data_IF_382435736505
#
_entry.id   IF_382435736505
#
_cell.length_a   1.000
_cell.length_b   1.000
_cell.length_c   1.000
_cell.angle_alpha   90.00
_cell.angle_beta   90.00
_cell.angle_gamma   90.00
#
_symmetry.space_group_name_H-M   'P 1'
#
loop_
_entity.id
_entity.type
_entity.pdbx_description
1 polymer ?
#
# COMPACT_ATOMS: atom_id res chain seq x y z
N UNK A 1 -40.71 23.84 35.05
CA UNK A 1 -40.52 24.91 35.89
C UNK A 1 -39.52 25.26 35.59
N UNK A 2 -38.84 26.42 34.65
CA UNK A 2 -39.19 27.70 34.34
C UNK A 2 -39.23 28.22 32.86
N UNK A 3 -39.79 28.65 32.28
CA UNK A 3 -39.87 29.09 30.64
C UNK A 3 -38.90 30.26 30.72
N UNK A 4 -38.96 30.84 29.62
CA UNK A 4 -38.56 32.01 29.17
C UNK A 4 -38.71 32.60 27.90
N UNK A 5 -39.62 33.31 27.37
CA UNK A 5 -40.07 33.62 25.76
C UNK A 5 -39.01 34.86 25.39
N UNK A 6 -39.31 34.84 23.84
CA UNK A 6 -38.84 35.68 22.98
C UNK A 6 -39.20 37.05 23.19
N UNK A 7 -38.35 38.35 22.89
CA UNK A 7 -39.23 39.46 22.78
C UNK A 7 -38.89 39.82 21.02
N UNK A 8 -39.87 39.99 20.24
CA UNK A 8 -39.85 40.48 18.97
C UNK A 8 -39.61 42.44 19.28
N UNK A 9 -38.93 42.84 18.89
CA UNK A 9 -39.19 44.38 18.25
C UNK A 9 -39.66 45.04 17.08
N UNK A 10 -40.55 45.33 16.43
CA UNK A 10 -40.31 45.90 15.29
C UNK A 10 -40.82 47.79 15.50
N UNK A 11 -39.67 48.18 14.42
CA UNK A 11 -39.51 49.99 14.54
C UNK A 11 -40.09 50.51 13.30
N UNK A 12 -41.03 51.24 13.45
CA UNK A 12 -41.49 52.08 12.20
C UNK A 12 -40.99 52.88 11.37
N UNK A 13 -41.85 53.25 10.56
CA UNK A 13 -41.76 54.09 9.19
C UNK A 13 -41.39 55.28 9.95
N UNK A 14 -40.53 56.21 8.45
CA UNK A 14 -40.66 57.24 8.43
C UNK A 14 -40.65 57.62 7.01
N UNK A 15 -42.23 58.00 6.27
CA UNK A 15 -42.36 58.87 5.62
C UNK A 15 -42.52 60.05 5.02
N UNK A 16 -41.24 60.41 4.09
CA UNK A 16 -40.91 62.36 3.69
C UNK A 16 -41.13 62.63 2.39
N UNK A 17 -42.08 63.05 1.98
CA UNK A 17 -42.16 63.72 0.53
C UNK A 17 -41.45 64.38 -0.22
N UNK A 18 -41.19 64.53 -1.11
CA UNK A 18 -40.30 65.71 -1.81
C UNK A 18 -40.32 65.58 -3.19
N UNK A 19 -41.30 66.54 -3.91
CA UNK A 19 -41.32 67.24 -5.28
C UNK A 19 -40.41 66.67 -6.47
N UNK A 20 -40.77 66.72 -7.59
CA UNK A 20 -40.74 65.94 -8.78
C UNK A 20 -39.65 67.20 -9.73
N UNK A 21 -39.08 66.49 -10.05
CA UNK A 21 -38.31 67.28 -11.90
C UNK A 21 -38.22 66.28 -12.98
N UNK A 22 -38.68 66.96 -13.59
CA UNK A 22 -38.78 66.01 -14.66
C UNK A 22 -37.69 66.35 -16.09
N UNK A 23 -36.54 64.94 -15.90
CA UNK A 23 -35.68 65.43 -16.98
C UNK A 23 -35.91 63.90 -17.94
N UNK A 24 -36.19 63.78 -18.96
CA UNK A 24 -36.48 63.15 -20.27
C UNK A 24 -35.10 62.62 -20.81
N UNK A 25 -34.09 61.24 -20.21
CA UNK A 25 -33.50 60.73 -21.36
C UNK A 25 -33.33 59.89 -22.12
N UNK A 26 -33.62 59.79 -23.27
CA UNK A 26 -33.88 59.42 -23.81
C UNK A 26 -32.84 58.16 -24.38
N UNK A 27 -32.77 56.93 -23.10
CA UNK A 27 -31.99 55.91 -23.64
C UNK A 27 -32.46 54.57 -24.72
N UNK A 28 -31.64 54.79 -25.68
CA UNK A 28 -31.67 53.90 -26.54
C UNK A 28 -31.15 52.61 -26.50
N UNK A 29 -32.16 51.41 -26.32
CA UNK A 29 -31.63 50.36 -25.89
C UNK A 29 -31.36 49.65 -26.95
N UNK A 30 -30.04 49.13 -26.66
CA UNK A 30 -29.51 47.75 -27.95
C UNK A 30 -30.48 46.49 -27.49
N UNK A 31 -30.74 46.43 -29.06
CA UNK A 31 -31.76 45.00 -29.02
C UNK A 31 -31.13 43.52 -28.24
N UNK A 32 -31.64 43.46 -27.54
CA UNK A 32 -31.33 41.95 -26.52
C UNK A 32 -31.13 40.91 -27.18
N UNK A 33 -31.42 40.36 -28.37
CA UNK A 33 -31.08 39.56 -29.56
C UNK A 33 -29.65 39.45 -29.85
N UNK A 34 -28.84 40.04 -30.01
CA UNK A 34 -27.47 39.55 -30.69
C UNK A 34 -26.64 39.61 -29.28
N UNK A 35 -26.54 40.06 -28.06
CA UNK A 35 -26.15 39.81 -27.16
C UNK A 35 -26.11 38.20 -26.76
N UNK A 36 -27.62 37.64 -27.01
CA UNK A 36 -27.74 35.74 -26.58
C UNK A 36 -26.79 35.03 -27.39
N UNK A 37 -26.81 34.87 -28.89
CA UNK A 37 -26.06 34.40 -30.19
C UNK A 37 -24.37 34.70 -29.79
N UNK A 38 -23.83 35.35 -29.04
CA UNK A 38 -22.55 35.74 -28.96
C UNK A 38 -22.25 34.97 -27.68
N UNK A 39 -23.17 35.33 -26.55
CA UNK A 39 -22.26 34.15 -25.81
C UNK A 39 -22.93 32.40 -25.49
N UNK A 40 -23.94 31.68 -26.29
CA UNK A 40 -24.10 30.61 -26.57
C UNK A 40 -22.82 29.98 -27.85
N UNK A 41 -21.88 30.90 -28.78
CA UNK A 41 -21.01 30.34 -29.46
C UNK A 41 -19.75 30.38 -28.87
N UNK A 42 -19.69 31.12 -27.45
CA UNK A 42 -18.57 31.23 -26.94
C UNK A 42 -18.51 29.74 -25.66
N UNK A 43 -19.67 29.73 -25.14
CA UNK A 43 -20.09 28.34 -24.72
C UNK A 43 -19.45 26.56 -25.04
N UNK A 44 -19.84 26.82 -26.36
CA UNK A 44 -19.39 25.62 -27.40
C UNK A 44 -18.16 25.37 -27.89
N UNK A 45 -17.15 26.67 -27.54
CA UNK A 45 -15.63 26.83 -28.02
C UNK A 45 -14.62 25.66 -26.63
N UNK A 46 -15.73 25.76 -25.21
CA UNK A 46 -15.35 25.06 -24.21
C UNK A 46 -14.88 23.78 -24.09
N UNK A 47 -16.15 22.82 -24.72
CA UNK A 47 -15.59 21.49 -25.07
C UNK A 47 -14.86 21.02 -25.95
N UNK A 48 -13.42 21.78 -26.35
CA UNK A 48 -12.63 20.89 -26.84
C UNK A 48 -12.27 19.35 -26.18
N UNK A 49 -12.23 18.62 -27.17
CA UNK A 49 -11.48 17.06 -26.65
C UNK A 49 -10.54 17.11 -25.89
N UNK A 50 -10.23 17.13 -24.75
CA UNK A 50 -8.98 16.48 -24.50
C UNK A 50 -8.16 16.04 -25.20
N UNK A 51 -7.75 16.04 -26.99
CA UNK A 51 -6.75 14.90 -27.23
C UNK A 51 -5.40 14.72 -26.29
N UNK A 52 -5.89 13.80 -25.46
CA UNK A 52 -4.68 12.99 -24.90
C UNK A 52 -3.62 12.59 -25.42
N UNK A 53 -2.31 13.62 -25.87
CA UNK A 53 -1.05 13.01 -26.12
C UNK A 53 -1.14 11.60 -26.46
N UNK A 54 -1.21 10.63 -27.79
CA UNK A 54 -1.13 9.78 -27.68
C UNK A 54 0.27 9.62 -27.35
N UNK A 55 0.83 8.24 -26.55
CA UNK A 55 2.26 8.11 -26.25
C UNK A 55 3.09 8.00 -26.98
N UNK A 56 4.58 8.19 -26.98
CA UNK A 56 5.82 8.28 -27.99
C UNK A 56 4.82 6.22 -28.24
N UNK A 57 4.91 5.66 -29.83
CA UNK A 57 4.70 5.23 -30.09
C UNK A 57 5.79 3.84 -30.20
N UNK A 58 7.24 4.18 -29.61
CA UNK A 58 8.05 4.04 -29.15
C UNK A 58 8.51 3.25 -28.02
N UNK A 59 7.24 3.96 -27.06
CA UNK A 59 7.81 3.76 -25.55
C UNK A 59 6.94 2.90 -25.35
N UNK A 60 7.02 1.60 -23.94
CA UNK A 60 5.89 1.59 -23.63
C UNK A 60 4.95 1.99 -22.33
N UNK A 61 3.57 1.76 -22.57
CA UNK A 61 2.93 2.31 -21.28
C UNK A 61 2.44 1.55 -20.43
N UNK A 62 2.87 1.48 -18.99
CA UNK A 62 2.16 1.02 -18.08
C UNK A 62 1.46 1.94 -17.11
N UNK A 63 0.55 1.01 -17.08
CA UNK A 63 -0.59 1.59 -15.87
C UNK A 63 -0.66 0.91 -14.22
N UNK A 64 -0.29 1.63 -13.43
CA UNK A 64 -0.40 0.45 -12.00
C UNK A 64 -1.91 0.76 -11.32
N UNK A 65 -2.72 -0.14 -10.75
CA UNK A 65 -3.60 0.56 -9.70
C UNK A 65 -3.75 -0.17 -8.52
N UNK A 66 -3.63 0.46 -7.76
CA UNK A 66 -3.03 0.49 -6.29
C UNK A 66 -4.08 -0.39 -5.56
N UNK A 67 -4.07 -0.56 -3.98
CA UNK A 67 -5.21 -1.21 -3.35
C UNK A 67 -5.20 0.07 -2.66
N UNK A 68 -6.16 -0.22 -1.68
CA UNK A 68 -6.92 0.56 -0.76
C UNK A 68 -5.99 1.44 -0.03
N UNK A 69 -5.16 1.32 0.73
CA UNK A 69 -3.47 1.76 1.32
C UNK A 69 -3.34 2.79 0.98
N UNK A 70 -3.52 3.12 -0.58
CA UNK A 70 -2.43 3.97 -1.42
C UNK A 70 -1.00 3.81 -1.13
N UNK A 71 -0.16 4.09 -2.30
CA UNK A 71 1.12 4.48 -2.33
C UNK A 71 2.17 4.79 -1.29
N UNK A 72 1.65 5.71 -0.57
CA UNK A 72 2.23 5.79 0.93
C UNK A 72 2.10 5.26 2.07
N UNK A 73 2.01 4.07 1.86
CA UNK A 73 1.41 2.77 3.02
C UNK A 73 2.84 2.81 3.59
N UNK A 74 3.72 3.12 2.84
CA UNK A 74 5.49 2.42 3.37
C UNK A 74 5.87 1.24 3.27
N UNK A 75 4.65 0.74 3.08
CA UNK A 75 4.66 -0.67 2.97
C UNK A 75 4.32 -1.59 1.73
N UNK A 76 3.12 -2.96 1.39
CA UNK A 76 3.27 -2.69 0.04
C UNK A 76 2.73 -2.45 -1.40
N UNK A 77 1.74 -0.98 -1.20
CA UNK A 77 1.76 -0.23 -2.14
C UNK A 77 2.97 0.33 -2.45
N UNK A 78 3.96 1.10 -1.25
CA UNK A 78 5.11 2.12 -1.79
C UNK A 78 5.86 0.85 -2.11
N UNK A 79 6.18 -0.14 -1.86
CA UNK A 79 7.24 -1.20 -2.57
C UNK A 79 6.86 -1.76 -3.84
N UNK A 80 5.36 -1.70 -4.18
CA UNK A 80 5.14 -1.89 -5.98
C UNK A 80 5.44 -0.55 -7.05
N UNK A 81 5.17 0.51 -5.97
CA UNK A 81 5.38 2.08 -6.46
C UNK A 81 7.12 2.24 -7.19
N UNK A 82 7.84 1.82 -5.71
CA UNK A 82 9.18 1.76 -5.92
C UNK A 82 9.56 0.90 -7.56
N UNK A 83 8.74 0.17 -7.72
CA UNK A 83 8.98 -1.04 -8.32
C UNK A 83 8.88 -0.38 -9.68
N UNK A 84 8.03 0.34 -9.98
CA UNK A 84 7.39 0.80 -11.64
C UNK A 84 8.04 2.59 -11.37
N UNK A 85 8.59 3.00 -10.58
CA UNK A 85 9.16 4.11 -10.82
C UNK A 85 10.78 4.04 -11.30
N UNK A 86 11.17 2.71 -10.53
CA UNK A 86 12.59 2.57 -10.99
C UNK A 86 12.65 1.74 -12.57
N UNK A 87 11.58 1.34 -12.91
CA UNK A 87 11.52 0.75 -14.27
C UNK A 87 10.74 1.84 -15.15
N UNK A 88 10.17 2.92 -14.71
CA UNK A 88 10.22 4.57 -15.79
C UNK A 88 11.56 5.31 -15.78
N UNK A 89 12.59 5.57 -14.42
CA UNK A 89 13.27 6.23 -14.60
C UNK A 89 14.69 5.66 -14.33
N UNK A 90 14.75 4.62 -13.15
CA UNK A 90 15.91 4.05 -12.70
C UNK A 90 16.65 4.83 -11.05
N UNK A 91 15.11 4.89 -10.89
CA UNK A 91 15.09 6.09 -9.42
C UNK A 91 14.11 5.44 -8.52
N UNK A 92 13.80 5.98 -7.25
CA UNK A 92 13.23 6.09 -6.63
C UNK A 92 12.37 6.88 -6.10
N UNK A 93 10.82 7.38 -5.51
CA UNK A 93 10.43 8.27 -6.01
C UNK A 93 10.77 9.34 -5.31
N UNK A 94 11.73 9.10 -3.86
CA UNK A 94 12.72 10.24 -3.37
C UNK A 94 13.93 10.73 -4.26
N UNK A 95 14.08 9.87 -5.37
CA UNK A 95 15.42 10.31 -6.36
C UNK A 95 16.35 9.48 -6.34
N UNK A 96 16.40 8.63 -5.13
CA UNK A 96 17.48 7.88 -5.23
C UNK A 96 17.74 6.97 -5.90
N UNK A 97 18.83 5.98 -6.30
CA UNK A 97 19.22 5.19 -7.28
C UNK A 97 18.41 4.17 -7.08
N UNK A 98 17.87 3.51 -7.61
CA UNK A 98 17.16 1.76 -7.31
C UNK A 98 17.68 0.59 -7.53
N UNK A 99 19.29 0.86 -7.89
CA UNK A 99 20.31 0.32 -8.44
C UNK A 99 19.82 -1.06 -9.55
N UNK A 100 19.00 -0.29 -10.42
CA UNK A 100 18.32 -1.08 -11.93
C UNK A 100 18.44 -0.22 -12.66
N UNK A 101 18.96 -0.31 -14.05
CA UNK A 101 18.58 0.91 -15.22
C UNK A 101 16.69 0.85 -15.05
N UNK A 102 16.54 2.53 -15.86
CA UNK A 102 15.49 2.69 -15.97
C UNK A 102 15.53 2.17 -17.55
N UNK A 103 13.56 2.18 -17.79
CA UNK A 103 13.38 1.48 -19.23
C UNK A 103 12.98 2.17 -20.06
N UNK A 104 12.69 3.90 -19.45
CA UNK A 104 12.15 4.58 -19.91
C UNK A 104 10.40 4.27 -20.29
N UNK A 105 10.09 3.77 -19.55
CA UNK A 105 8.77 3.80 -19.84
C UNK A 105 7.63 4.60 -19.23
N UNK A 106 6.38 5.35 -20.33
CA UNK A 106 5.55 5.98 -19.96
C UNK A 106 4.14 5.48 -18.73
N UNK A 107 4.81 6.09 -17.63
CA UNK A 107 3.95 5.37 -16.40
C UNK A 107 2.79 6.00 -15.92
N UNK A 108 1.95 5.63 -15.80
CA UNK A 108 0.66 6.12 -14.72
C UNK A 108 0.16 5.29 -13.34
N UNK A 109 -0.08 5.92 -12.90
CA UNK A 109 -0.71 5.24 -11.53
C UNK A 109 -2.40 5.74 -11.24
N UNK A 110 -3.45 5.09 -10.82
CA UNK A 110 -4.29 5.01 -9.84
C UNK A 110 -4.55 4.61 -8.79
N UNK A 111 -4.86 5.25 -7.57
CA UNK A 111 -5.23 5.18 -6.36
C UNK A 111 -6.44 5.43 -6.36
N UNK A 112 -7.46 4.07 -6.09
CA UNK A 112 -8.86 3.88 -5.78
C UNK A 112 -9.45 4.43 -4.51
N UNK A 113 -10.05 5.42 -4.17
CA UNK A 113 -10.76 6.11 -2.91
C UNK A 113 -11.55 4.93 -3.12
N UNK A 114 -12.02 4.11 -3.32
CA UNK A 114 -12.80 2.89 -2.97
C UNK A 114 -12.89 1.89 -3.71
N UNK A 115 -13.55 0.31 -3.82
CA UNK A 115 -13.08 -1.10 -3.92
C UNK A 115 -13.64 -0.67 -5.61
N UNK A 116 -15.30 0.18 -5.39
CA UNK A 116 -15.78 -0.19 -7.28
C UNK A 116 -15.40 0.65 -7.61
N UNK A 117 -14.08 2.02 -7.36
CA UNK A 117 -13.34 2.59 -8.62
C UNK A 117 -12.06 1.98 -9.22
N UNK A 118 -11.98 0.46 -8.96
CA UNK A 118 -11.02 -0.62 -9.64
C UNK A 118 -11.26 -0.96 -10.65
N UNK A 119 -11.98 -1.13 -11.01
CA UNK A 119 -12.42 -1.73 -12.06
C UNK A 119 -12.42 -0.18 -13.56
N UNK A 120 -13.38 0.44 -13.25
CA UNK A 120 -12.99 1.82 -14.00
C UNK A 120 -11.67 1.83 -14.29
N UNK A 121 -10.94 2.30 -13.82
CA UNK A 121 -9.49 2.57 -13.75
C UNK A 121 -8.85 1.10 -14.55
N UNK A 122 -8.87 0.42 -14.46
CA UNK A 122 -8.33 -0.70 -14.77
C UNK A 122 -8.90 -0.76 -16.38
N UNK A 123 -10.11 -0.36 -16.65
CA UNK A 123 -10.63 -0.39 -18.11
C UNK A 123 -10.20 0.93 -18.36
N UNK A 124 -9.83 2.08 -17.88
CA UNK A 124 -9.65 3.22 -18.54
C UNK A 124 -8.10 2.86 -19.10
N UNK A 125 -7.38 1.97 -18.57
CA UNK A 125 -6.16 2.26 -18.95
C UNK A 125 -6.09 1.41 -20.12
N UNK A 126 -7.05 0.02 -20.10
CA UNK A 126 -7.66 -1.32 -21.58
C UNK A 126 -7.50 -0.54 -22.38
N UNK A 127 -8.98 0.61 -22.38
CA UNK A 127 -9.14 1.24 -23.34
C UNK A 127 -8.23 2.32 -24.90
N UNK A 128 -7.81 2.34 -23.57
CA UNK A 128 -6.35 3.60 -24.18
C UNK A 128 -5.13 2.51 -24.57
N UNK A 129 -5.20 1.24 -24.61
CA UNK A 129 -4.06 0.02 -25.22
C UNK A 129 -2.90 0.12 -24.52
N UNK A 130 -2.50 0.49 -23.44
CA UNK A 130 -1.40 0.30 -22.57
C UNK A 130 -0.91 -0.99 -22.64
N UNK A 131 0.56 -1.40 -22.94
CA UNK A 131 1.04 -2.32 -22.74
C UNK A 131 0.84 -3.54 -21.74
N UNK A 132 1.23 -2.93 -20.59
CA UNK A 132 1.12 -3.56 -19.20
C UNK A 132 0.01 -3.21 -18.32
N UNK A 133 -1.16 -3.70 -17.57
CA UNK A 133 -2.13 -3.14 -16.74
C UNK A 133 -1.58 -3.68 -15.54
N UNK A 134 -1.09 -3.34 -14.22
CA UNK A 134 -0.50 -3.80 -13.25
C UNK A 134 -1.18 -3.82 -11.94
N UNK A 135 -2.35 -4.60 -11.52
CA UNK A 135 -2.69 -4.47 -10.06
C UNK A 135 -2.51 -4.93 -8.70
N UNK A 136 -2.63 -4.40 -7.72
CA UNK A 136 -1.86 -4.68 -6.78
C UNK A 136 -2.61 -4.61 -5.63
N UNK A 137 -2.86 -6.80 -5.22
CA UNK A 137 -3.54 -6.90 -3.74
C UNK A 137 -4.34 -8.01 -4.48
N UNK A 138 -4.75 -9.02 -3.99
CA UNK A 138 -5.47 -9.94 -3.99
C UNK A 138 -6.89 -9.94 -4.48
N UNK A 139 -7.08 -8.83 -3.54
CA UNK A 139 -8.95 -8.31 -3.92
C UNK A 139 -9.51 -7.69 -4.70
N UNK A 140 -8.18 -6.95 -6.42
CA UNK A 140 -7.92 -6.61 -7.48
C UNK A 140 -8.30 -8.12 -8.40
N UNK A 141 -8.31 -9.44 -7.90
CA UNK A 141 -7.55 -10.65 -8.97
C UNK A 141 -9.07 -10.89 -9.90
N UNK A 142 -10.60 -10.83 -9.62
CA UNK A 142 -11.51 -11.19 -9.95
C UNK A 142 -11.93 -10.09 -10.95
N UNK A 143 -11.42 -8.58 -10.83
CA UNK A 143 -11.47 -7.61 -11.20
C UNK A 143 -10.77 -7.42 -12.47
N UNK A 144 -9.52 -7.88 -11.83
CA UNK A 144 -8.56 -7.75 -13.33
C UNK A 144 -8.70 -8.98 -14.20
N UNK A 145 -9.40 -9.92 -13.96
CA UNK A 145 -9.75 -11.13 -14.88
C UNK A 145 -10.51 -10.81 -15.25
N UNK A 146 -12.07 -9.89 -15.15
CA UNK A 146 -13.32 -9.51 -15.91
C UNK A 146 -12.58 -8.48 -16.84
N UNK A 147 -11.72 -7.49 -16.39
CA UNK A 147 -11.08 -6.67 -17.35
C UNK A 147 -10.32 -7.35 -18.79
N UNK A 148 -9.47 -8.42 -18.02
CA UNK A 148 -8.49 -8.68 -18.70
C UNK A 148 -9.15 -10.24 -20.00
N UNK A 149 -10.27 -10.57 -19.92
CA UNK A 149 -10.98 -11.46 -20.44
C UNK A 149 -11.43 -10.53 -21.61
N UNK A 150 -11.77 -9.35 -21.51
CA UNK A 150 -12.49 -8.50 -22.65
C UNK A 150 -11.76 -7.69 -23.00
N UNK A 151 -10.11 -7.79 -22.57
CA UNK A 151 -9.03 -7.30 -23.25
C UNK A 151 -7.71 -8.26 -24.04
N UNK A 152 -7.91 -9.49 -24.75
CA UNK A 152 -6.68 -10.13 -24.40
C UNK A 152 -5.60 -9.96 -24.99
N UNK A 153 -5.98 -9.08 -25.78
CA UNK A 153 -4.45 -8.26 -26.82
C UNK A 153 -3.29 -7.44 -25.60
N UNK A 154 -3.98 -7.31 -24.75
CA UNK A 154 -3.11 -6.66 -23.15
C UNK A 154 -2.24 -7.57 -22.71
N UNK A 155 -1.57 -7.30 -22.11
CA UNK A 155 -0.60 -8.19 -20.63
C UNK A 155 -1.19 -7.66 -19.51
N UNK A 156 -1.53 -8.16 -18.60
CA UNK A 156 -1.62 -7.77 -16.85
C UNK A 156 -1.12 -8.69 -16.34
N UNK A 157 -0.57 -8.09 -14.77
CA UNK A 157 -0.42 -8.37 -13.85
C UNK A 157 -1.33 -8.65 -12.59
N UNK A 158 -0.86 -9.21 -11.91
CA UNK A 158 -2.00 -9.43 -10.05
C UNK A 158 -0.76 -9.79 -9.41
N UNK A 159 -0.88 -9.04 -8.58
CA UNK A 159 0.29 -9.00 -7.44
C UNK A 159 -0.64 -9.58 -5.87
N UNK A 160 -0.35 -10.76 -5.13
CA UNK A 160 -0.85 -11.57 -4.59
C UNK A 160 -2.16 -12.16 -4.74
N UNK A 161 -2.69 -11.84 -5.99
CA UNK A 161 -3.54 -12.71 -6.48
C UNK A 161 -3.51 -14.13 -7.79
N UNK A 162 -4.66 -15.21 -7.77
CA UNK A 162 -3.85 -15.85 -8.84
C UNK A 162 -5.31 -15.70 -10.03
N UNK A 163 -4.40 -16.04 -11.36
CA UNK A 163 -4.95 -15.84 -12.62
C UNK A 163 -4.92 -17.03 -13.53
N UNK A 164 -5.95 -17.71 -14.36
CA UNK A 164 -5.87 -18.47 -15.35
C UNK A 164 -5.88 -17.97 -16.55
N UNK A 165 -6.05 -16.58 -16.94
CA UNK A 165 -5.79 -16.07 -17.82
C UNK A 165 -4.73 -16.14 -18.84
N UNK A 166 -4.78 -16.52 -19.93
CA UNK A 166 -3.23 -16.51 -20.70
C UNK A 166 -2.52 -15.15 -20.93
N UNK A 167 -3.45 -14.19 -20.54
CA UNK A 167 -2.29 -12.77 -20.80
C UNK A 167 -2.43 -12.19 -19.53
N UNK A 168 -2.43 -12.73 -18.14
CA UNK A 168 -2.52 -12.19 -16.95
C UNK A 168 -1.21 -13.13 -15.97
N UNK A 169 -0.31 -12.57 -15.72
CA UNK A 169 1.15 -12.41 -14.84
C UNK A 169 0.63 -12.41 -13.13
N UNK A 170 0.44 -14.20 -12.50
CA UNK A 170 0.54 -13.89 -11.16
C UNK A 170 1.59 -14.35 -10.22
N UNK A 171 1.57 -12.85 -9.49
CA UNK A 171 2.93 -12.55 -8.79
C UNK A 171 2.31 -12.67 -7.15
N UNK A 172 3.11 -13.92 -6.64
CA UNK A 172 2.78 -14.18 -5.15
C UNK A 172 3.86 -15.02 -4.42
N UNK A 173 3.98 -15.11 -3.52
CA UNK A 173 5.16 -14.76 -2.60
C UNK A 173 5.18 -15.81 -1.64
N UNK A 174 6.26 -16.73 -1.24
CA UNK A 174 6.64 -17.62 0.00
C UNK A 174 6.81 -16.52 1.28
N UNK A 175 5.78 -15.57 1.76
CA UNK A 175 5.57 -14.74 2.70
C UNK A 175 5.96 -15.63 4.24
N UNK A 176 5.46 -17.12 4.42
CA UNK A 176 5.70 -17.78 5.76
C UNK A 176 7.02 -18.12 5.81
N UNK A 177 8.51 -18.14 4.75
CA UNK A 177 9.62 -18.32 4.72
C UNK A 177 10.32 -17.37 5.25
N UNK A 178 9.84 -15.69 4.83
CA UNK A 178 10.78 -14.66 5.46
C UNK A 178 10.09 -14.41 6.80
N UNK A 179 8.71 -14.58 7.13
CA UNK A 179 8.51 -14.36 8.15
C UNK A 179 8.95 -15.58 9.41
N UNK A 180 9.24 -16.70 9.10
CA UNK A 180 9.90 -17.46 9.67
C UNK A 180 11.05 -16.86 10.26
N UNK A 181 12.25 -15.95 9.30
CA UNK A 181 13.08 -15.82 9.64
C UNK A 181 13.48 -14.54 11.16
N UNK A 182 11.81 -13.35 10.67
CA UNK A 182 11.73 -12.61 11.86
C UNK A 182 11.28 -12.87 13.18
N UNK A 183 10.73 -14.30 12.88
CA UNK A 183 10.55 -15.11 14.59
C UNK A 183 11.55 -15.81 15.13
N UNK A 184 12.33 -16.12 14.35
CA UNK A 184 13.80 -16.32 15.37
C UNK A 184 13.98 -15.25 15.38
N UNK A 185 14.53 -14.49 15.03
CA UNK A 185 15.19 -12.61 15.71
C UNK A 185 14.70 -12.69 16.98
N UNK A 186 12.76 -12.06 16.86
CA UNK A 186 11.85 -11.64 17.89
C UNK A 186 12.01 -12.49 18.80
N UNK A 187 12.01 -13.95 18.49
CA UNK A 187 12.13 -14.77 20.06
C UNK A 187 13.84 -14.85 20.51
N UNK A 188 14.70 -14.60 19.77
CA UNK A 188 16.25 -14.51 20.17
C UNK A 188 16.09 -13.33 21.07
N UNK A 189 15.48 -11.84 20.76
CA UNK A 189 15.61 -10.69 21.19
C UNK A 189 14.50 -10.44 22.07
N UNK A 190 13.71 -11.37 21.96
CA UNK A 190 12.41 -10.95 23.57
C UNK A 190 13.28 -11.27 24.79
N UNK A 191 12.76 -10.16 25.50
CA UNK A 191 13.06 -10.46 27.15
C UNK A 191 11.83 -10.99 28.00
N UNK A 192 10.70 -11.02 27.51
CA UNK A 192 9.57 -11.32 28.06
C UNK A 192 8.94 -12.95 28.15
N UNK A 193 9.16 -13.24 26.34
CA UNK A 193 9.36 -14.58 26.15
C UNK A 193 7.71 -14.50 25.50
N UNK A 194 7.30 -13.06 25.22
CA UNK A 194 5.90 -13.49 24.58
C UNK A 194 5.84 -12.34 23.99
N UNK A 195 5.74 -12.53 22.84
CA UNK A 195 5.65 -11.56 21.20
C UNK A 195 3.78 -11.66 20.92
N UNK A 196 4.11 -10.72 19.81
CA UNK A 196 2.49 -10.33 18.93
C UNK A 196 2.98 -10.72 17.66
N UNK A 197 1.90 -10.60 16.93
CA UNK A 197 1.51 -10.66 15.64
C UNK A 197 -0.08 -9.56 15.47
N UNK A 198 0.53 -8.87 14.65
CA UNK A 198 -0.49 -7.93 14.25
C UNK A 198 -0.81 -8.35 12.52
N UNK A 199 -1.15 -8.76 12.26
CA UNK A 199 -2.48 -8.77 10.78
C UNK A 199 -3.47 -7.62 10.40
N UNK A 200 -3.52 -7.38 8.76
CA UNK A 200 -4.37 -6.69 8.73
C UNK A 200 -5.89 -7.04 8.46
N UNK A 201 -5.92 -7.94 7.10
CA UNK A 201 -7.49 -8.51 7.37
C UNK A 201 -7.14 -10.10 7.93
N UNK A 202 -8.15 -10.59 8.41
CA UNK A 202 -8.17 -12.10 9.11
C UNK A 202 -8.50 -12.78 7.91
N UNK A 203 -7.43 -13.07 6.78
CA UNK A 203 -7.33 -14.21 5.69
C UNK A 203 -5.84 -15.12 5.66
N UNK A 204 -6.42 -16.37 4.69
CA UNK A 204 -5.61 -17.31 4.69
C UNK A 204 -3.87 -16.47 4.07
N UNK A 205 -4.18 -15.35 3.47
CA UNK A 205 -3.05 -14.92 2.97
C UNK A 205 -1.94 -14.37 3.74
N UNK A 206 -2.87 -13.78 5.31
CA UNK A 206 -2.15 -13.12 6.53
C UNK A 206 -1.62 -14.11 7.39
N UNK A 207 -2.41 -15.45 7.34
CA UNK A 207 -2.05 -16.03 7.98
C UNK A 207 -0.84 -16.79 7.67
N UNK A 208 -0.39 -16.93 6.46
CA UNK A 208 1.04 -17.12 6.69
C UNK A 208 2.15 -16.54 6.92
N UNK A 209 1.87 -15.63 7.04
CA UNK A 209 2.95 -14.71 8.12
C UNK A 209 3.04 -14.78 9.57
N UNK A 210 1.33 -14.96 10.03
CA UNK A 210 1.70 -15.20 11.68
C UNK A 210 2.14 -16.42 11.77
N UNK A 211 1.51 -17.76 10.71
CA UNK A 211 2.46 -18.88 10.94
C UNK A 211 3.66 -19.00 11.08
N UNK A 212 4.09 -18.22 9.77
CA UNK A 212 5.38 -18.32 9.48
C UNK A 212 6.50 -17.85 10.55
N UNK A 213 6.45 -16.74 10.75
CA UNK A 213 6.87 -16.19 12.12
C UNK A 213 6.50 -17.19 13.55
N UNK A 214 5.35 -17.59 14.15
CA UNK A 214 5.26 -18.77 14.93
C UNK A 214 5.93 -19.65 14.90
N UNK A 215 6.13 -20.46 13.90
CA UNK A 215 7.02 -21.56 13.72
C UNK A 215 8.54 -21.16 13.93
N UNK A 216 8.77 -20.37 13.46
CA UNK A 216 10.49 -19.28 13.77
C UNK A 216 10.94 -19.02 14.93
N UNK A 217 9.93 -18.84 15.79
CA UNK A 217 10.26 -18.16 16.56
C UNK A 217 10.07 -19.20 17.86
N UNK A 218 9.25 -20.18 17.18
CA UNK A 218 8.96 -21.72 18.14
C UNK A 218 10.61 -22.64 17.84
N UNK A 219 11.02 -22.63 17.03
CA UNK A 219 11.96 -23.17 16.30
C UNK A 219 13.54 -23.17 17.64
N UNK A 220 13.10 -21.85 18.04
CA UNK A 220 14.33 -21.53 19.38
C UNK A 220 13.86 -21.54 20.69
N UNK A 221 12.83 -21.07 20.78
CA UNK A 221 12.20 -21.28 21.86
C UNK A 221 10.48 -22.02 21.75
N UNK A 222 10.84 -23.30 22.18
CA UNK A 222 9.88 -23.54 21.90
C UNK A 222 8.48 -23.63 22.79
N UNK A 223 8.71 -22.43 24.19
CA UNK A 223 7.45 -22.10 25.27
C UNK A 223 6.99 -20.91 24.72
N UNK A 224 7.87 -19.94 24.09
CA UNK A 224 7.28 -18.59 23.27
C UNK A 224 5.92 -18.58 23.42
N UNK A 225 5.09 -17.21 23.70
CA UNK A 225 4.19 -16.97 23.48
C UNK A 225 3.69 -16.08 22.50
N UNK A 226 3.11 -16.41 21.78
CA UNK A 226 2.26 -15.68 20.49
C UNK A 226 1.48 -14.87 20.81
N UNK A 227 0.70 -14.05 20.49
CA UNK A 227 -0.38 -13.15 20.33
C UNK A 227 -0.81 -12.97 19.35
N UNK A 228 -1.90 -13.21 18.45
CA UNK A 228 -2.54 -12.92 17.51
C UNK A 228 -3.26 -11.89 17.49
N UNK A 229 -3.69 -11.00 16.61
CA UNK A 229 -4.28 -10.26 16.37
C UNK A 229 -4.88 -9.96 15.08
N UNK A 230 -6.16 -9.50 14.58
CA UNK A 230 -6.05 -8.53 13.27
C UNK A 230 -6.62 -7.50 13.25
N UNK A 231 -6.18 -6.03 12.26
CA UNK A 231 -7.27 -5.33 12.61
C UNK A 231 -8.79 -5.38 11.82
N UNK A 232 -8.88 -6.28 11.18
CA UNK A 232 -10.27 -6.22 10.30
C UNK A 232 -10.39 -7.54 9.78
N UNK A 233 -11.99 -7.69 9.15
CA UNK A 233 -12.23 -8.48 8.19
C UNK A 233 -12.61 -8.19 6.55
N UNK A 234 -12.48 -6.68 6.42
CA UNK A 234 -12.65 -5.83 4.77
C UNK A 234 -11.45 -5.15 4.39
N UNK A 235 -11.39 -4.62 3.57
CA UNK A 235 -10.12 -3.96 2.78
C UNK A 235 -10.07 -2.89 3.82
N UNK A 236 -10.75 -1.86 4.95
CA UNK A 236 -10.53 -0.97 5.91
C UNK A 236 -9.29 -1.36 6.65
N UNK A 237 -8.92 -2.63 6.71
CA UNK A 237 -8.25 -3.24 7.75
C UNK A 237 -6.98 -2.68 7.13
N UNK A 238 -6.40 -2.33 5.83
CA UNK A 238 -5.14 -1.84 5.39
C UNK A 238 -4.86 -0.36 5.74
N UNK A 239 -5.62 0.63 5.94
CA UNK A 239 -5.54 1.92 6.76
C UNK A 239 -6.65 2.45 7.70
N UNK A 240 -6.22 1.59 8.63
CA UNK A 240 -6.32 2.19 10.00
C UNK A 240 -5.80 2.00 11.15
N UNK A 241 -4.21 2.77 11.38
CA UNK A 241 -3.41 2.95 12.31
C UNK A 241 -3.90 3.15 13.71
N UNK A 242 -4.84 3.79 13.95
CA UNK A 242 -5.67 3.67 15.08
C UNK A 242 -5.87 2.62 15.85
N UNK A 243 -6.51 1.89 15.06
CA UNK A 243 -7.08 0.38 15.31
C UNK A 243 -5.89 -0.47 15.60
N UNK A 244 -4.58 -0.51 14.65
CA UNK A 244 -3.44 -0.69 14.67
C UNK A 244 -2.59 -0.43 16.27
N UNK A 245 -2.59 0.59 16.78
CA UNK A 245 -1.98 0.92 17.76
C UNK A 245 -3.06 0.24 19.14
N UNK A 246 -4.15 0.18 18.92
CA UNK A 246 -4.87 -0.09 19.84
C UNK A 246 -4.41 -1.55 20.28
N UNK A 247 -4.55 -2.36 19.16
CA UNK A 247 -4.17 -4.16 19.45
C UNK A 247 -2.87 -4.22 20.18
N UNK A 248 -2.18 -2.87 19.21
CA UNK A 248 -0.46 -3.31 19.74
C UNK A 248 -0.21 -2.73 21.23
N UNK A 249 -0.86 -1.98 21.70
CA UNK A 249 -0.45 -1.93 22.97
C UNK A 249 -1.69 -2.78 23.79
N UNK A 250 -2.70 -3.36 23.38
CA UNK A 250 -3.48 -4.35 23.82
C UNK A 250 -2.42 -5.79 24.26
N UNK A 251 -1.14 -5.66 23.31
CA UNK A 251 -0.70 -6.80 23.37
C UNK A 251 0.17 -6.77 24.14
N UNK A 252 1.07 -5.34 23.92
CA UNK A 252 2.15 -4.72 25.26
C UNK A 252 1.39 -5.21 26.80
N UNK A 253 -0.03 -5.01 26.81
CA UNK A 253 -0.27 -5.05 27.95
C UNK A 253 -0.72 -6.31 28.83
N UNK A 254 -0.26 -7.58 27.67
CA UNK A 254 -0.19 -9.30 27.86
C UNK A 254 1.08 -9.88 27.96
N UNK A 255 1.88 -8.30 27.73
CA UNK A 255 3.52 -8.56 28.13
C UNK A 255 4.35 -9.09 26.67
N UNK A 256 3.85 -8.73 25.77
CA UNK A 256 4.03 -8.64 24.05
C UNK A 256 5.55 -8.12 23.94
N UNK A 257 6.72 -7.82 23.89
CA UNK A 257 7.88 -7.37 23.86
C UNK A 257 8.63 -6.65 22.68
N UNK A 258 8.10 -7.67 21.60
CA UNK A 258 8.38 -7.41 19.84
C UNK A 258 6.65 -7.67 19.49
N UNK A 259 6.18 -6.88 18.53
CA UNK A 259 5.16 -6.88 17.98
C UNK A 259 5.59 -6.94 16.17
N UNK A 260 5.12 -8.26 15.57
CA UNK A 260 5.12 -8.10 13.87
C UNK A 260 4.25 -7.80 13.19
N UNK A 261 4.62 -7.03 12.39
CA UNK A 261 3.02 -6.31 11.82
C UNK A 261 2.79 -6.49 10.40
N UNK A 262 1.44 -7.55 9.86
CA UNK A 262 1.63 -7.80 8.81
C UNK A 262 0.37 -7.21 8.13
N UNK A 263 0.13 -5.63 7.71
CA UNK A 263 -1.04 -4.96 8.11
C UNK A 263 -1.14 -3.34 7.61
N UNK A 264 -0.27 -3.13 6.27
CA UNK A 264 -0.10 -2.34 5.65
C UNK A 264 0.05 -0.93 6.37
N UNK A 265 -0.50 0.20 5.84
CA UNK A 265 -0.45 1.30 6.64
C UNK A 265 -1.38 1.11 8.35
N UNK A 266 -2.43 0.44 8.16
CA UNK A 266 -2.33 0.02 10.02
C UNK A 266 -1.07 -0.51 10.94
N UNK A 267 -0.32 -0.87 10.28
CA UNK A 267 0.67 -1.36 10.86
C UNK A 267 1.39 -0.35 11.17
N UNK A 268 1.86 0.76 10.81
CA UNK A 268 2.56 1.82 11.38
C UNK A 268 1.43 2.23 12.90
N UNK A 269 0.39 1.86 13.42
CA UNK A 269 0.21 2.04 14.38
C UNK A 269 0.97 1.54 15.69
N UNK A 270 1.41 0.35 15.48
CA UNK A 270 2.32 -0.59 16.20
C UNK A 270 3.29 0.31 16.48
N UNK A 271 4.45 0.99 15.72
CA UNK A 271 5.54 1.15 15.46
C UNK A 271 5.19 2.64 16.83
N UNK A 272 3.47 3.27 16.44
CA UNK A 272 3.42 4.54 18.16
C UNK A 272 3.27 4.11 18.54
N UNK A 273 3.01 2.79 19.49
CA UNK A 273 2.68 1.98 20.08
C UNK A 273 3.96 1.81 21.08
N UNK A 274 5.17 1.00 20.64
CA UNK A 274 6.12 0.99 20.45
C UNK A 274 6.85 2.35 21.23
N UNK A 275 6.65 3.15 20.37
CA UNK A 275 7.70 4.27 20.48
C UNK A 275 6.96 5.02 21.63
N UNK A 276 5.61 5.15 21.78
CA UNK A 276 4.94 5.71 23.25
C UNK A 276 5.28 4.95 24.90
N UNK A 277 5.83 3.47 24.68
CA UNK A 277 6.45 2.50 25.33
C UNK A 277 7.91 3.02 26.08
N UNK A 278 8.49 3.77 25.13
CA UNK A 278 10.03 4.79 25.30
C UNK A 278 11.05 3.70 25.56
N UNK A 279 11.86 4.41 26.12
CA UNK A 279 13.16 3.94 26.80
C UNK A 279 13.51 3.66 27.93
N UNK A 280 14.43 2.18 28.61
CA UNK A 280 14.89 2.48 29.73
C UNK A 280 16.29 3.26 30.15
N UNK A 281 15.84 3.07 31.29
CA UNK A 281 17.54 4.19 31.61
C UNK A 281 18.76 3.75 31.18
N UNK A 282 18.77 2.82 30.10
CA UNK A 282 20.18 2.47 29.69
C UNK A 282 20.05 3.49 28.07
N UNK A 283 18.40 4.11 27.58
CA UNK A 283 18.15 4.44 26.76
C UNK A 283 18.07 3.66 25.57
N UNK A 284 18.03 2.04 25.70
CA UNK A 284 16.89 1.27 25.29
C UNK A 284 15.53 0.87 25.19
N UNK A 285 15.43 1.02 23.53
CA UNK A 285 13.91 0.93 23.46
C UNK A 285 13.40 -0.37 24.64
N UNK A 286 12.30 -0.44 24.94
CA UNK A 286 11.51 -1.82 26.26
C UNK A 286 10.65 -2.29 25.42
N UNK A 287 10.12 -1.94 24.08
CA UNK A 287 9.40 -3.00 23.11
C UNK A 287 9.89 -2.47 21.61
N UNK A 288 9.68 -3.40 20.70
CA UNK A 288 10.02 -3.45 19.20
C UNK A 288 8.93 -3.70 18.38
N UNK A 289 8.98 -3.04 17.13
CA UNK A 289 7.77 -3.50 16.29
C UNK A 289 8.59 -4.23 14.66
N UNK A 290 8.44 -4.92 14.37
CA UNK A 290 8.57 -5.91 13.02
C UNK A 290 8.17 -5.35 11.88
N UNK A 291 8.61 -4.47 11.02
CA UNK A 291 8.15 -4.24 9.93
C UNK A 291 7.92 -4.87 9.10
N UNK A 292 7.17 -4.55 7.71
CA UNK A 292 6.44 -5.70 6.85
C UNK A 292 6.80 -5.11 5.11
N UNK A 293 7.00 -5.40 4.44
CA UNK A 293 7.30 -5.52 2.74
C UNK A 293 8.54 -4.63 2.37
N UNK A 294 8.04 -3.34 2.59
CA UNK A 294 9.30 -2.86 2.25
C UNK A 294 10.19 -2.47 3.66
N UNK A 295 11.52 -2.26 3.78
CA UNK A 295 12.42 -1.52 4.88
C UNK A 295 11.76 -0.53 5.46
N UNK A 296 11.04 -0.80 6.58
CA UNK A 296 10.57 0.17 7.43
C UNK A 296 11.53 0.71 8.88
N UNK A 297 12.64 0.51 8.77
CA UNK A 297 13.79 0.41 9.92
C UNK A 297 13.96 1.91 10.37
N UNK A 298 14.45 2.84 9.10
CA UNK A 298 14.18 3.86 9.19
C UNK A 298 13.03 5.09 9.65
N UNK A 299 12.00 4.39 9.86
CA UNK A 299 10.38 5.08 9.92
C UNK A 299 10.58 5.36 11.66
N UNK A 300 11.37 4.33 12.34
CA UNK A 300 11.12 4.45 14.16
C UNK A 300 12.38 4.13 14.41
N UNK A 301 13.73 4.92 14.55
CA UNK A 301 14.88 4.88 14.60
C UNK A 301 15.15 3.98 16.05
N UNK A 302 15.65 2.12 16.01
CA UNK A 302 15.87 2.25 17.54
C UNK A 302 14.84 1.70 18.00
N UNK A 303 13.37 1.83 17.34
CA UNK A 303 12.46 1.05 17.85
C UNK A 303 11.66 -0.10 16.83
N UNK A 304 12.40 -0.15 15.60
CA UNK A 304 12.06 -0.88 14.63
C UNK A 304 13.16 -2.26 14.64
N UNK A 305 13.10 -3.49 15.10
CA UNK A 305 14.12 -4.27 15.49
C UNK A 305 14.36 -5.01 14.09
N UNK A 306 13.45 -5.20 13.06
CA UNK A 306 13.96 -5.14 11.29
C UNK A 306 12.53 -4.90 10.63
N UNK A 307 12.65 -5.24 9.59
CA UNK A 307 11.49 -5.26 8.54
C UNK A 307 11.64 -6.77 7.58
N UNK A 308 10.05 -7.27 7.77
CA UNK A 308 10.47 -8.39 7.08
C UNK A 308 10.05 -8.23 5.66
N UNK A 309 11.05 -8.66 4.48
CA UNK A 309 11.27 -7.65 3.52
C UNK A 309 10.63 -8.35 2.41
N UNK A 310 9.40 -8.03 1.57
CA UNK A 310 8.84 -8.52 0.53
C UNK A 310 9.11 -7.93 -0.97
N UNK A 311 9.70 -8.59 -1.84
CA UNK A 311 10.65 -7.73 -2.98
C UNK A 311 9.40 -7.69 -4.26
N UNK A 312 8.08 -6.63 -3.85
CA UNK A 312 7.07 -6.42 -4.84
C UNK A 312 7.55 -5.10 -5.78
N UNK A 313 8.51 -4.46 -5.31
CA UNK A 313 9.64 -4.07 -5.91
C UNK A 313 10.09 -4.31 -7.17
N UNK A 314 10.94 -6.01 -7.12
CA UNK A 314 11.62 -6.30 -7.90
C UNK A 314 10.63 -7.30 -8.48
N UNK A 315 9.91 -7.63 -8.47
CA UNK A 315 9.21 -8.20 -8.59
C UNK A 315 7.95 -7.40 -10.22
N UNK A 316 7.28 -6.33 -9.34
CA UNK A 316 6.83 -5.48 -10.45
C UNK A 316 7.89 -5.12 -11.53
N UNK A 317 8.79 -4.43 -10.77
CA UNK A 317 10.08 -3.99 -12.30
C UNK A 317 10.25 -5.25 -12.76
N UNK A 318 10.65 -6.63 -12.62
CA UNK A 318 10.86 -7.28 -13.60
C UNK A 318 9.38 -7.85 -14.65
N UNK A 319 8.46 -8.33 -14.31
CA UNK A 319 7.48 -7.73 -15.39
C UNK A 319 7.05 -7.03 -16.72
N UNK A 320 7.19 -5.39 -15.64
CA UNK A 320 7.59 -3.82 -16.88
C UNK A 320 8.31 -4.39 -17.68
N UNK A 321 9.99 -4.96 -17.50
CA UNK A 321 10.78 -5.27 -18.10
C UNK A 321 10.49 -6.68 -18.96
N UNK A 322 9.77 -8.00 -18.52
CA UNK A 322 9.89 -8.91 -19.53
C UNK A 322 8.76 -8.31 -20.49
N UNK A 323 7.57 -7.10 -20.35
CA UNK A 323 6.84 -6.74 -21.47
C UNK A 323 7.66 -5.64 -22.39
N UNK A 324 8.61 -5.00 -21.59
CA UNK A 324 10.00 -4.12 -22.86
C UNK A 324 10.72 -5.30 -23.73
N UNK A 325 10.92 -6.29 -22.63
CA UNK A 325 12.23 -7.16 -24.13
C UNK A 325 11.40 -7.83 -24.44
N UNK A 326 10.02 -8.42 -24.69
CA UNK A 326 8.83 -8.77 -25.53
C UNK A 326 9.11 -10.22 -24.60
N UNK A 327 9.50 -10.72 -23.47
CA UNK A 327 9.70 -11.93 -22.87
C UNK A 327 8.59 -12.05 -22.37
N UNK A 328 7.29 -11.14 -21.71
CA UNK A 328 6.27 -11.55 -20.90
C UNK A 328 5.63 -13.02 -21.04
N UNK A 329 6.14 -13.80 -19.79
CA UNK A 329 5.13 -14.96 -19.17
C UNK A 329 3.89 -14.70 -18.23
N UNK A 330 2.66 -15.33 -18.91
CA UNK A 330 1.53 -15.38 -18.28
C UNK A 330 2.04 -16.45 -17.03
N UNK A 331 0.73 -16.80 -16.05
CA UNK A 331 0.07 -17.75 -15.24
C UNK A 331 0.92 -17.46 -13.63
N UNK A 332 2.00 -18.11 -12.92
CA UNK A 332 2.36 -18.18 -11.37
C UNK A 332 3.69 -18.09 -11.34
N UNK A 333 4.07 -17.11 -10.97
CA UNK A 333 5.61 -16.51 -10.60
C UNK A 333 5.65 -16.57 -9.23
N UNK A 334 6.35 -17.65 -8.65
CA UNK A 334 6.24 -17.43 -6.92
C UNK A 334 7.75 -16.89 -6.41
N UNK A 335 7.79 -16.66 -5.61
CA UNK A 335 9.11 -15.75 -5.23
C UNK A 335 8.97 -16.27 -3.26
N UNK A 336 10.52 -16.77 -3.08
CA UNK A 336 10.52 -17.57 -2.34
C UNK A 336 11.89 -16.62 -1.57
N UNK A 337 12.85 -17.13 -0.92
CA UNK A 337 13.71 -16.93 -0.53
C UNK A 337 15.24 -17.55 -1.57
N UNK A 338 14.65 -18.15 -2.00
CA UNK A 338 15.78 -18.98 -2.92
C UNK A 338 15.83 -17.83 -3.91
N UNK A 339 14.63 -17.08 -4.04
CA UNK A 339 15.33 -15.86 -5.73
C UNK A 339 15.19 -14.93 -5.36
N UNK A 340 15.80 -14.78 -3.55
CA UNK A 340 15.36 -13.09 -2.89
C UNK A 340 14.10 -12.58 -2.86
N UNK A 341 13.09 -13.20 -3.39
CA UNK A 341 11.49 -12.75 -3.09
C UNK A 341 11.18 -12.35 -1.68
N UNK A 342 11.59 -12.39 -0.82
CA UNK A 342 11.23 -12.58 0.47
C UNK A 342 12.93 -12.67 1.15
N UNK A 343 12.36 -12.14 2.57
CA UNK A 343 13.70 -11.84 3.76
C UNK A 343 13.80 -10.92 4.91
N UNK A 344 14.61 -10.28 5.15
CA UNK A 344 14.99 -9.33 6.22
C UNK A 344 15.96 -8.42 6.12
N UNK A 345 15.94 -7.59 7.01
CA UNK A 345 17.01 -6.45 6.86
C UNK A 345 18.07 -6.33 8.01
N UNK A 346 18.90 -5.93 7.88
CA UNK A 346 20.08 -5.81 9.21
C UNK A 346 20.96 -4.48 8.28
N UNK A 347 20.48 -3.31 8.71
CA UNK A 347 21.02 -1.88 8.55
C UNK A 347 21.77 -1.15 9.51
N UNK A 348 21.67 0.18 8.94
CA UNK A 348 22.45 0.97 10.34
C UNK A 348 21.62 1.35 11.29
N UNK A 349 20.10 1.30 11.22
CA UNK A 349 19.01 1.52 12.10
C UNK A 349 18.82 0.13 13.01
N UNK A 350 18.97 -1.01 12.46
CA UNK A 350 19.23 -2.11 13.77
C UNK A 350 19.92 -3.34 14.10
N UNK A 351 21.16 -2.65 13.23
CA UNK A 351 22.45 -3.54 13.53
C UNK A 351 22.62 -3.60 15.09
N UNK A 352 22.72 -2.70 15.70
CA UNK A 352 22.78 -2.33 17.17
C UNK A 352 21.84 -3.02 17.95
N UNK A 353 20.61 -3.59 17.66
CA UNK A 353 19.13 -4.42 18.11
C UNK A 353 19.65 -5.66 18.46
N UNK A 354 19.97 -6.00 17.02
CA UNK A 354 20.16 -7.70 16.77
C UNK A 354 21.68 -8.54 17.24
N UNK A 355 21.62 -9.13 18.28
CA UNK A 355 22.77 -10.10 18.46
C UNK A 355 23.36 -10.79 17.33
N UNK A 356 24.86 -10.83 17.07
CA UNK A 356 25.27 -11.71 16.11
C UNK A 356 24.87 -13.37 16.07
N UNK A 357 24.80 -13.54 17.20
CA UNK A 357 23.87 -14.94 17.36
C UNK A 357 22.71 -15.23 16.84
N UNK A 358 21.51 -13.95 16.77
CA UNK A 358 20.10 -13.94 16.36
C UNK A 358 20.37 -14.01 15.09
N UNK A 359 21.59 -13.11 14.39
CA UNK A 359 21.56 -13.20 13.02
C UNK A 359 21.81 -14.13 12.44
N UNK A 360 23.01 -15.09 12.87
CA UNK A 360 23.59 -16.55 12.65
C UNK A 360 23.02 -17.31 12.63
N UNK A 361 21.59 -17.42 13.34
CA UNK A 361 20.22 -18.15 13.57
C UNK A 361 19.13 -18.05 12.35
N UNK A 362 18.94 -17.19 12.06
CA UNK A 362 18.30 -16.79 10.87
C UNK A 362 18.84 -17.21 9.64
N UNK A 363 20.49 -16.51 9.48
CA UNK A 363 20.80 -17.07 7.96
C UNK A 363 20.98 -18.58 8.12
N UNK A 364 21.14 -19.52 9.10
CA UNK A 364 21.13 -20.66 8.82
C UNK A 364 19.95 -21.33 8.71
N UNK A 365 19.10 -20.85 9.30
CA UNK A 365 17.60 -20.94 9.01
C UNK A 365 17.07 -20.93 7.10
N UNK A 366 17.49 -20.13 7.19
CA UNK A 366 17.81 -18.98 5.75
C UNK A 366 18.29 -20.25 4.96
N UNK A 367 19.50 -20.85 5.04
CA UNK A 367 20.28 -21.56 3.93
C UNK A 367 19.47 -22.91 4.39
N UNK A 368 18.62 -23.31 5.35
CA UNK A 368 18.24 -24.72 5.49
C UNK A 368 16.94 -24.71 4.76
N UNK A 369 16.16 -23.41 5.18
CA UNK A 369 14.62 -23.83 4.01
C UNK A 369 15.14 -23.89 2.73
N UNK A 370 15.87 -23.14 2.17
CA UNK A 370 16.47 -22.99 1.01
C UNK A 370 16.83 -24.47 0.30
N UNK A 371 17.77 -24.82 1.11
CA UNK A 371 18.18 -26.76 0.99
C UNK A 371 16.76 -27.61 1.34
N UNK A 372 15.73 -26.82 1.74
CA UNK A 372 14.14 -28.06 1.95
C UNK A 372 14.69 -28.79 2.99
N UNK A 373 15.43 -28.54 3.94
CA UNK A 373 16.29 -29.38 5.01
C UNK A 373 14.99 -28.43 6.43
N UNK A 374 14.72 -27.46 6.22
CA UNK A 374 13.14 -26.78 7.08
C UNK A 374 12.23 -26.80 5.80
N UNK A 375 11.41 -26.85 6.37
CA UNK A 375 9.69 -27.01 5.73
C UNK A 375 8.89 -26.37 6.64
N UNK A 376 8.98 -24.80 6.18
CA UNK A 376 7.68 -23.83 6.71
C UNK A 376 6.33 -24.40 6.61
N UNK A 377 5.35 -24.58 7.01
CA UNK A 377 4.43 -24.61 6.92
C UNK A 377 3.44 -23.60 6.49
N UNK A 378 3.24 -23.77 5.19
CA UNK A 378 2.46 -22.49 4.40
C UNK A 378 0.79 -22.43 4.39
N UNK A 379 0.10 -21.57 5.50
CA UNK A 379 -1.23 -21.73 6.31
C UNK A 379 -1.97 -21.28 5.33
N UNK A 380 -1.84 -20.98 3.86
CA UNK A 380 -3.01 -20.54 2.74
C UNK A 380 -3.69 -21.69 2.24
N UNK A 381 -3.55 -23.31 2.83
CA UNK A 381 -3.92 -24.34 2.36
C UNK A 381 -4.09 -25.01 3.30
N UNK A 382 -4.05 -24.62 4.52
CA UNK A 382 -4.59 -25.52 5.91
C UNK A 382 -6.48 -24.94 6.09
#
# INVERSE_FOLDING_TARGET
MTRLKADLNIGTTHEMRGTANRTIVRVVLPTFRSALAAACLALLSACSPQTYAVGDPAKIEAGIVFDIGGKDDRSFNAAAWNGMKCAETGTLPNGADCGKPGLGIVLRDVEPGTPVSIEPAMRAFAERKYDVIVGIGFAQAPILDSVAQDYPDIQFAIVDGVSELPNVASIVFKEHEGSYLVGILAAMTSRTGTIGFLGGMDIGLIHRFGKGYEQGARSVNPNIRVLENYVGVTDAAWNNPGRGKELALAQIAKGADIIFTAAGNSGLGAFDAVEEKGRDAGGRATHFVIGVDANQNMVKPGFVLTSMIKRVDQAVYQIVKDVTEKRFTSGLHVFGLESDGVGYVVDEYNRSLLSPEAIAAAEDAKRKIIAGEIKVIDAMFQ
#
